data_IF_965562184500
#
_entry.id   IF_965562184500
#
_cell.length_a   1.000
_cell.length_b   1.000
_cell.length_c   1.000
_cell.angle_alpha   90.00
_cell.angle_beta   90.00
_cell.angle_gamma   90.00
#
_symmetry.space_group_name_H-M   'P 1'
#
loop_
_entity.id
_entity.type
_entity.pdbx_description
1 polymer ?
#
# COMPACT_ATOMS: atom_id res chain seq x y z
N UNK A 1 50.90 59.44 26.97
CA UNK A 1 49.61 59.94 27.24
C UNK A 1 48.92 58.83 27.96
N UNK A 2 48.62 58.59 29.02
CA UNK A 2 48.29 57.95 29.93
C UNK A 2 46.74 57.43 29.39
N UNK A 3 46.20 56.33 29.85
CA UNK A 3 44.43 55.49 30.21
C UNK A 3 44.99 54.56 30.01
N UNK A 4 44.92 53.37 31.32
CA UNK A 4 44.17 53.28 32.26
C UNK A 4 42.79 52.30 31.99
N UNK A 5 42.86 50.87 32.20
CA UNK A 5 41.55 50.43 32.50
C UNK A 5 40.32 50.33 31.95
N UNK A 6 40.18 48.69 31.47
CA UNK A 6 38.78 48.53 32.34
C UNK A 6 39.11 46.82 31.73
N UNK A 7 39.56 45.84 32.59
CA UNK A 7 39.13 44.45 32.93
C UNK A 7 37.90 44.44 32.95
N UNK A 8 37.16 43.39 32.64
CA UNK A 8 35.59 42.84 32.62
C UNK A 8 36.36 41.16 32.56
N UNK A 9 36.27 40.87 33.77
CA UNK A 9 36.22 39.09 33.93
C UNK A 9 34.10 39.13 33.67
N UNK A 10 34.25 38.60 33.00
CA UNK A 10 32.81 37.36 33.08
C UNK A 10 33.36 35.83 32.96
N UNK A 11 33.55 35.48 33.93
CA UNK A 11 33.81 33.50 33.83
C UNK A 11 33.17 32.90 32.74
N UNK A 12 33.56 31.97 32.00
CA UNK A 12 33.03 30.68 31.80
C UNK A 12 31.77 30.03 32.43
N UNK A 13 30.54 30.10 31.24
CA UNK A 13 29.91 29.30 31.71
C UNK A 13 29.36 28.64 30.27
N UNK A 14 29.16 27.53 29.57
CA UNK A 14 28.33 26.69 28.71
C UNK A 14 29.25 26.23 27.69
N UNK A 15 30.79 26.20 27.32
CA UNK A 15 30.62 24.99 26.02
C UNK A 15 30.25 23.54 26.68
N UNK A 16 28.71 23.64 26.43
CA UNK A 16 27.90 22.36 26.60
C UNK A 16 26.48 22.94 25.97
N UNK A 17 26.41 23.00 24.57
CA UNK A 17 25.33 22.33 23.79
C UNK A 17 26.06 21.61 22.91
N UNK A 18 26.21 20.32 23.53
CA UNK A 18 26.05 19.10 22.77
C UNK A 18 25.26 18.95 21.53
N UNK A 19 25.61 19.87 20.70
CA UNK A 19 24.87 19.23 19.39
C UNK A 19 24.53 17.55 19.05
N UNK A 20 23.56 17.25 19.45
CA UNK A 20 23.23 15.96 19.54
C UNK A 20 22.45 15.98 18.12
N UNK A 21 23.84 15.88 17.48
CA UNK A 21 23.89 15.49 15.65
C UNK A 21 22.60 14.24 16.14
N UNK A 22 21.23 14.31 16.01
CA UNK A 22 20.55 13.06 15.89
C UNK A 22 21.03 12.72 14.26
N UNK A 23 21.75 11.79 14.25
CA UNK A 23 21.84 11.09 12.63
C UNK A 23 20.40 10.73 12.12
N UNK A 24 20.10 11.30 11.50
CA UNK A 24 18.74 11.15 10.39
C UNK A 24 19.46 9.55 9.62
N UNK A 25 18.82 8.66 9.87
CA UNK A 25 18.51 7.67 9.36
C UNK A 25 17.50 7.48 8.50
N UNK A 26 18.27 7.61 6.91
CA UNK A 26 17.20 7.44 6.16
C UNK A 26 17.67 5.99 5.42
N UNK A 27 16.93 5.22 5.80
CA UNK A 27 17.32 3.81 4.91
C UNK A 27 15.90 3.56 4.10
N UNK A 28 16.36 3.20 2.63
CA UNK A 28 14.95 2.43 2.36
C UNK A 28 15.69 1.39 2.36
N UNK A 29 14.43 0.40 2.37
CA UNK A 29 14.56 -1.13 2.66
C UNK A 29 13.18 -1.76 2.80
N UNK A 30 12.42 -2.23 1.66
CA UNK A 30 11.21 -2.92 1.46
C UNK A 30 11.65 -4.30 1.06
N UNK A 31 12.02 -5.37 1.70
CA UNK A 31 12.44 -6.40 1.47
C UNK A 31 10.96 -7.49 2.15
N UNK A 32 10.40 -7.88 2.46
CA UNK A 32 9.12 -8.24 2.47
C UNK A 32 9.93 -9.79 3.27
N UNK A 33 10.01 -9.51 4.98
CA UNK A 33 10.85 -10.52 6.09
C UNK A 33 9.58 -10.96 6.48
N UNK A 34 9.70 -12.52 6.33
CA UNK A 34 8.99 -13.74 7.42
C UNK A 34 9.59 -13.30 8.73
N UNK A 35 8.78 -12.96 9.61
CA UNK A 35 9.01 -13.31 10.94
C UNK A 35 8.62 -14.76 11.65
N UNK A 36 9.49 -15.35 11.93
CA UNK A 36 9.76 -16.90 12.56
C UNK A 36 10.12 -16.80 13.94
N UNK A 37 8.46 -17.33 14.95
CA UNK A 37 9.43 -17.96 16.11
C UNK A 37 9.74 -19.22 16.62
N UNK A 38 10.37 -19.31 17.32
CA UNK A 38 10.84 -20.93 17.58
C UNK A 38 11.54 -20.77 19.25
N UNK A 39 10.55 -21.35 20.18
CA UNK A 39 10.81 -21.47 21.47
C UNK A 39 11.79 -22.71 21.89
N UNK A 40 12.45 -22.54 22.30
CA UNK A 40 14.08 -23.44 22.58
C UNK A 40 14.08 -23.37 24.26
N UNK A 41 13.38 -24.64 24.96
CA UNK A 41 12.98 -24.48 26.20
C UNK A 41 12.10 -23.46 27.01
N UNK A 42 13.12 -22.19 27.24
CA UNK A 42 12.21 -21.33 28.52
C UNK A 42 12.55 -19.93 27.73
N UNK A 43 13.70 -20.11 26.24
CA UNK A 43 13.71 -19.15 25.57
C UNK A 43 13.12 -19.15 24.19
N UNK A 44 12.74 -17.88 23.81
CA UNK A 44 11.53 -17.22 22.74
C UNK A 44 12.77 -16.85 21.94
N UNK A 45 13.22 -17.23 20.71
CA UNK A 45 13.93 -16.82 19.52
C UNK A 45 12.87 -16.68 18.16
N UNK A 46 13.15 -14.92 17.56
CA UNK A 46 12.86 -14.38 16.72
C UNK A 46 13.81 -14.10 15.70
N UNK A 47 13.12 -14.98 14.40
CA UNK A 47 14.24 -14.77 13.26
C UNK A 47 13.27 -14.00 12.17
N UNK A 48 13.98 -12.88 11.51
CA UNK A 48 13.35 -12.08 10.41
C UNK A 48 14.45 -12.43 8.93
N UNK A 49 13.93 -13.78 8.36
CA UNK A 49 14.39 -14.06 7.23
C UNK A 49 13.66 -13.70 5.77
N UNK A 50 14.37 -13.99 5.35
CA UNK A 50 14.23 -12.76 3.69
C UNK A 50 13.32 -14.34 2.56
N UNK A 51 12.38 -14.22 2.31
CA UNK A 51 11.74 -15.23 1.90
C UNK A 51 11.41 -14.32 0.22
N UNK A 52 11.92 -15.28 -0.64
CA UNK A 52 11.70 -14.57 -2.58
C UNK A 52 10.35 -15.05 -2.77
N UNK A 53 9.43 -14.53 -3.23
CA UNK A 53 8.31 -14.45 -3.68
C UNK A 53 8.24 -15.89 -4.93
N UNK A 54 7.81 -16.61 -4.98
CA UNK A 54 8.00 -17.34 -5.84
C UNK A 54 7.34 -17.13 -7.50
N UNK A 55 6.98 -15.81 -7.68
CA UNK A 55 6.50 -15.24 -8.98
C UNK A 55 7.46 -14.40 -9.25
N UNK A 56 8.41 -13.89 -8.92
CA UNK A 56 9.67 -13.36 -9.27
C UNK A 56 9.89 -12.96 -10.59
N UNK A 57 10.09 -14.44 -11.15
CA UNK A 57 9.73 -14.45 -12.57
C UNK A 57 8.77 -14.21 -13.46
N UNK A 58 7.80 -14.23 -12.85
CA UNK A 58 6.21 -13.80 -13.83
C UNK A 58 5.81 -12.48 -13.06
N UNK A 59 7.21 -11.40 -12.65
CA UNK A 59 6.58 -9.80 -12.53
C UNK A 59 6.88 -9.38 -13.58
N UNK A 60 5.81 -8.63 -14.19
CA UNK A 60 5.73 -7.77 -15.43
C UNK A 60 6.13 -6.54 -15.03
N UNK A 61 7.44 -6.07 -15.78
CA UNK A 61 7.63 -4.49 -15.66
C UNK A 61 7.20 -3.27 -16.42
N UNK A 62 7.04 -2.53 -16.40
CA UNK A 62 6.79 -1.72 -16.92
C UNK A 62 7.62 -1.21 -18.41
N UNK A 63 8.74 -1.24 -17.75
CA UNK A 63 10.09 -1.23 -18.68
C UNK A 63 10.28 -2.40 -19.81
N UNK A 64 9.19 -3.42 -19.86
CA UNK A 64 9.58 -4.90 -20.55
C UNK A 64 8.47 -5.00 -21.30
N UNK A 65 7.27 -3.75 -21.71
CA UNK A 65 5.96 -3.86 -22.22
C UNK A 65 6.74 -2.91 -23.85
N UNK A 66 6.52 -4.03 -25.06
CA UNK A 66 6.53 -3.42 -25.66
C UNK A 66 5.67 -2.01 -26.85
N UNK A 67 6.25 -1.49 -26.69
CA UNK A 67 5.70 0.18 -26.70
C UNK A 67 5.89 1.31 -25.61
N UNK A 68 6.29 1.18 -24.84
CA UNK A 68 7.37 2.25 -23.95
C UNK A 68 8.46 2.80 -24.30
N UNK A 69 7.86 3.69 -25.51
CA UNK A 69 8.64 4.96 -25.99
C UNK A 69 8.73 5.68 -24.36
N UNK A 70 9.76 6.38 -24.25
CA UNK A 70 9.46 7.25 -23.46
C UNK A 70 9.52 8.42 -23.74
N UNK A 71 8.15 9.58 -23.25
CA UNK A 71 8.13 10.18 -24.09
C UNK A 71 8.78 11.58 -23.57
N UNK A 72 9.69 12.08 -24.52
CA UNK A 72 10.48 12.91 -24.34
C UNK A 72 9.73 14.28 -23.41
N UNK A 73 10.24 14.13 -22.30
CA UNK A 73 9.95 15.42 -21.66
C UNK A 73 8.63 14.77 -20.59
N UNK A 74 8.46 13.89 -20.10
CA UNK A 74 7.77 13.63 -18.51
C UNK A 74 8.63 11.90 -17.78
N UNK A 75 9.15 12.62 -16.94
CA UNK A 75 9.92 11.85 -16.62
C UNK A 75 9.81 10.53 -15.12
N UNK A 76 8.38 10.43 -15.64
CA UNK A 76 7.39 9.50 -14.98
C UNK A 76 7.43 8.39 -16.08
N UNK A 77 7.84 7.35 -15.84
CA UNK A 77 7.29 5.74 -16.40
C UNK A 77 6.08 5.91 -15.80
N UNK A 78 4.82 5.22 -16.65
CA UNK A 78 4.04 4.52 -16.71
C UNK A 78 3.73 3.64 -16.02
N UNK A 79 2.74 3.65 -14.80
CA UNK A 79 2.49 2.05 -14.26
C UNK A 79 2.07 0.95 -15.35
N UNK A 80 2.07 -0.41 -14.54
CA UNK A 80 2.43 -1.48 -15.21
C UNK A 80 0.67 -1.64 -15.76
N UNK A 81 -0.01 -1.77 -15.03
CA UNK A 81 -1.63 -1.62 -15.07
C UNK A 81 -1.93 -0.72 -16.32
N UNK A 82 -1.26 0.48 -16.28
CA UNK A 82 -1.66 1.73 -17.43
C UNK A 82 -1.02 1.39 -18.64
N UNK A 83 -0.01 0.75 -18.59
CA UNK A 83 0.83 -0.09 -19.83
C UNK A 83 -0.11 -1.14 -20.49
N UNK A 84 -0.51 -2.04 -19.58
CA UNK A 84 -1.43 -3.23 -19.84
C UNK A 84 -2.70 -2.93 -20.41
N UNK A 85 -2.90 -1.59 -20.45
CA UNK A 85 -4.83 -1.48 -20.87
C UNK A 85 -5.92 -2.11 -20.27
N UNK A 86 -5.54 -3.23 -19.37
CA UNK A 86 -6.43 -3.95 -18.79
C UNK A 86 -8.10 -3.31 -18.58
N UNK A 87 -9.22 -3.83 -18.59
CA UNK A 87 -10.20 -3.07 -18.74
C UNK A 87 -10.59 -4.27 -17.16
N UNK A 88 -9.69 -4.00 -16.06
CA UNK A 88 -10.69 -4.81 -14.77
C UNK A 88 -11.71 -4.77 -14.33
N UNK A 89 -12.10 -5.83 -13.71
CA UNK A 89 -13.20 -5.92 -12.88
C UNK A 89 -13.19 -6.22 -11.20
N UNK A 90 -14.28 -6.68 -10.76
CA UNK A 90 -14.35 -6.96 -9.56
C UNK A 90 -14.61 -8.07 -9.24
N UNK A 91 -14.43 -8.66 -10.24
CA UNK A 91 -14.59 -10.37 -10.56
C UNK A 91 -13.62 -11.17 -10.69
N UNK A 92 -12.38 -10.08 -11.16
CA UNK A 92 -10.77 -11.04 -11.47
C UNK A 92 -10.31 -10.59 -10.52
N UNK A 93 -10.86 -12.25 -9.80
CA UNK A 93 -9.81 -12.15 -8.42
C UNK A 93 -8.72 -12.38 -8.27
N UNK A 94 -8.06 -13.35 -9.45
CA UNK A 94 -7.07 -13.38 -9.96
C UNK A 94 -6.03 -12.55 -9.81
N UNK A 95 -6.57 -11.17 -10.81
CA UNK A 95 -5.63 -9.95 -10.60
C UNK A 95 -5.62 -9.46 -9.03
N UNK A 96 -6.82 -9.10 -8.44
CA UNK A 96 -6.92 -7.80 -7.68
C UNK A 96 -6.44 -8.71 -6.47
N UNK A 97 -6.49 -10.17 -5.77
CA UNK A 97 -5.61 -10.87 -4.88
C UNK A 97 -4.31 -10.56 -4.99
N UNK A 98 -3.32 -10.17 -6.12
CA UNK A 98 -1.97 -9.91 -6.16
C UNK A 98 -1.79 -8.54 -5.80
N UNK A 99 -2.75 -7.58 -5.37
CA UNK A 99 -2.88 -6.21 -4.72
C UNK A 99 -3.36 -6.60 -3.36
N UNK A 100 -3.10 -7.48 -2.66
CA UNK A 100 -3.88 -7.92 -1.01
C UNK A 100 -3.25 -8.83 -0.81
N UNK A 101 -2.77 -8.20 0.93
CA UNK A 101 -1.90 -9.80 1.99
C UNK A 101 -2.70 -10.70 2.52
N UNK A 102 -2.70 -11.44 2.48
CA UNK A 102 -2.75 -12.70 3.52
C UNK A 102 -4.05 -12.46 4.22
N UNK A 103 -4.44 -11.43 5.27
CA UNK A 103 -5.63 -11.07 6.00
C UNK A 103 -6.65 -10.20 5.11
N UNK A 104 -6.68 -9.83 4.03
CA UNK A 104 -7.30 -9.05 2.79
C UNK A 104 -7.13 -7.42 3.05
N UNK A 105 -6.23 -7.18 3.58
CA UNK A 105 -5.52 -5.54 3.70
C UNK A 105 -5.01 -5.70 2.35
N UNK A 106 -5.14 -3.94 1.67
CA UNK A 106 -4.47 -3.54 0.52
C UNK A 106 -3.75 -2.88 0.52
N UNK A 107 -2.50 -4.20 -0.09
CA UNK A 107 -1.06 -3.10 -0.33
C UNK A 107 -0.56 -1.78 -0.59
N UNK A 108 0.19 -1.10 -0.13
CA UNK A 108 0.46 0.39 -0.08
C UNK A 108 0.78 0.57 -1.19
N UNK A 109 0.82 2.14 -1.80
CA UNK A 109 1.27 2.49 -3.40
C UNK A 109 2.50 1.86 -3.10
N UNK A 110 3.78 2.41 -2.45
CA UNK A 110 4.86 2.56 -2.37
C UNK A 110 5.40 0.77 -2.84
N UNK A 111 4.65 -0.21 -2.44
CA UNK A 111 4.85 -1.35 -2.54
C UNK A 111 4.16 -1.79 -4.02
N UNK A 112 3.10 -1.72 -4.44
CA UNK A 112 2.33 -2.36 -5.30
C UNK A 112 3.44 -1.55 -6.68
N UNK A 113 3.62 0.09 -7.04
CA UNK A 113 4.52 0.77 -7.87
C UNK A 113 3.28 1.58 -8.56
N UNK A 114 1.98 1.00 -8.31
CA UNK A 114 0.78 2.01 -8.81
C UNK A 114 0.51 3.32 -8.83
N UNK A 115 0.61 3.86 -10.35
CA UNK A 115 -0.16 5.41 -10.20
C UNK A 115 -1.42 5.77 -9.28
N UNK A 116 -1.55 6.92 -8.63
CA UNK A 116 -2.56 7.34 -7.51
C UNK A 116 -3.77 6.89 -7.93
N UNK A 117 -4.32 7.22 -9.34
CA UNK A 117 -5.41 6.79 -10.05
C UNK A 117 -6.04 5.16 -10.17
N UNK A 118 -4.82 4.72 -10.66
CA UNK A 118 -4.93 2.80 -10.44
C UNK A 118 -4.99 2.70 -8.96
N UNK A 119 -4.06 3.08 -7.68
CA UNK A 119 -4.51 2.65 -6.49
C UNK A 119 -5.99 2.79 -5.79
N UNK A 120 -6.36 3.73 -6.76
CA UNK A 120 -7.77 4.33 -6.01
C UNK A 120 -8.72 3.39 -6.76
N UNK A 121 -8.84 2.69 -8.04
CA UNK A 121 -9.60 2.00 -9.10
C UNK A 121 -9.54 0.90 -8.34
N UNK A 122 -8.34 0.32 -7.99
CA UNK A 122 -8.10 -1.22 -7.67
C UNK A 122 -8.30 -1.18 -6.39
N UNK A 123 -8.12 -0.30 -5.59
CA UNK A 123 -8.38 -0.50 -4.06
C UNK A 123 -10.25 -0.49 -3.90
N UNK A 124 -10.64 0.12 -4.69
CA UNK A 124 -12.01 -0.08 -4.74
C UNK A 124 -12.89 -1.11 -5.40
N UNK A 125 -12.31 -2.14 -6.38
CA UNK A 125 -12.34 -3.54 -6.73
C UNK A 125 -12.53 -4.38 -6.07
N UNK A 126 -11.05 -4.14 -5.04
CA UNK A 126 -11.22 -5.19 -3.73
C UNK A 126 -12.07 -5.12 -2.81
N UNK A 127 -12.27 -4.05 -2.28
CA UNK A 127 -13.98 -3.78 -1.77
C UNK A 127 -15.17 -3.81 -1.98
N UNK A 128 -15.44 -3.74 -3.62
CA UNK A 128 -16.43 -4.38 -4.31
C UNK A 128 -16.08 -6.16 -4.32
N UNK A 129 -15.09 -6.50 -4.29
CA UNK A 129 -15.17 -8.17 -4.46
C UNK A 129 -15.27 -8.98 -3.44
N UNK A 130 -14.91 -8.08 -2.30
CA UNK A 130 -14.98 -8.76 -0.92
C UNK A 130 -16.42 -8.56 0.01
N UNK A 131 -17.06 -7.30 -0.53
CA UNK A 131 -18.11 -7.60 -0.07
C UNK A 131 -19.41 -8.41 -1.07
N UNK A 132 -18.57 -8.56 -2.22
CA UNK A 132 -19.67 -9.91 -3.08
C UNK A 132 -19.65 -10.89 -2.40
N UNK A 133 -18.77 -11.36 -1.68
CA UNK A 133 -18.18 -12.55 -0.98
C UNK A 133 -17.16 -13.21 -2.56
N UNK A 134 -16.50 -12.65 -2.96
CA UNK A 134 -15.63 -13.18 -3.78
C UNK A 134 -14.40 -13.69 -3.48
N UNK A 135 -13.82 -13.01 -2.48
CA UNK A 135 -12.82 -13.35 -1.74
C UNK A 135 -12.21 -13.73 -0.37
N UNK A 136 -12.96 -14.54 0.05
CA UNK A 136 -13.63 -15.43 1.20
C UNK A 136 -12.09 -15.86 1.81
N UNK A 137 -11.14 -16.25 1.24
CA UNK A 137 -10.16 -16.69 1.86
C UNK A 137 -9.26 -15.70 2.58
N UNK A 138 -9.18 -14.64 2.00
CA UNK A 138 -8.07 -13.52 2.26
C UNK A 138 -9.08 -12.95 3.55
N UNK A 139 -10.22 -13.43 3.89
CA UNK A 139 -11.00 -12.37 4.93
C UNK A 139 -10.25 -12.84 6.18
N UNK A 140 -9.93 -11.96 7.55
CA UNK A 140 -9.45 -12.19 8.81
C UNK A 140 -10.14 -13.36 9.30
N UNK A 141 -9.37 -14.06 10.35
CA UNK A 141 -10.55 -15.28 11.51
C UNK A 141 -11.61 -14.99 11.82
N UNK A 142 -11.40 -13.71 12.31
CA UNK A 142 -12.95 -13.33 13.26
C UNK A 142 -14.13 -13.01 12.43
N UNK A 143 -14.13 -13.20 10.89
CA UNK A 143 -15.31 -13.03 9.95
C UNK A 143 -15.66 -14.44 9.68
N UNK A 144 -17.30 -13.87 9.84
CA UNK A 144 -18.00 -15.52 9.41
C UNK A 144 -17.95 -15.64 7.67
N UNK A 145 -16.85 -16.74 7.80
CA UNK A 145 -16.47 -16.52 6.12
C UNK A 145 -17.88 -17.28 5.75
N UNK A 146 -19.26 -18.15 6.16
CA UNK A 146 -20.16 -18.41 5.28
C UNK A 146 -21.22 -17.36 5.62
N UNK A 147 -21.55 -16.86 4.45
CA UNK A 147 -22.51 -15.55 3.71
C UNK A 147 -23.72 -15.58 4.83
N UNK A 148 -24.07 -16.85 4.84
CA UNK A 148 -25.48 -16.81 5.45
C UNK A 148 -25.23 -16.70 6.56
N UNK A 149 -24.06 -17.14 7.78
CA UNK A 149 -24.28 -16.42 9.16
C UNK A 149 -23.61 -14.73 9.60
N UNK A 150 -23.40 -14.40 8.34
CA UNK A 150 -23.31 -12.49 8.63
C UNK A 150 -24.42 -12.01 8.97
N UNK A 151 -23.82 -11.13 9.84
CA UNK A 151 -24.75 -10.09 10.58
C UNK A 151 -25.85 -9.13 9.41
N UNK A 152 -26.74 -9.00 9.54
CA UNK A 152 -27.76 -7.64 8.72
C UNK A 152 -27.70 -8.09 7.35
N UNK A 153 -27.78 -6.96 6.48
CA UNK A 153 -27.41 -6.92 4.93
C UNK A 153 -26.23 -7.56 4.35
N UNK A 154 -25.04 -8.50 5.09
CA UNK A 154 -24.06 -8.56 4.33
C UNK A 154 -24.00 -10.32 4.31
N UNK A 155 -25.16 -10.42 4.57
CA UNK A 155 -25.65 -11.98 3.84
C UNK A 155 -26.50 -12.43 2.86
N UNK A 156 -27.06 -11.27 2.17
CA UNK A 156 -27.52 -11.31 0.93
C UNK A 156 -26.62 -10.88 0.06
N UNK A 157 -26.44 -11.53 -1.30
CA UNK A 157 -26.06 -11.24 -2.56
C UNK A 157 -25.87 -9.83 -2.84
N UNK A 158 -24.78 -9.33 -3.32
CA UNK A 158 -24.51 -7.77 -3.62
C UNK A 158 -23.58 -8.19 -4.99
N UNK A 159 -23.76 -7.15 -5.76
CA UNK A 159 -23.48 -7.09 -6.78
C UNK A 159 -22.80 -5.73 -7.35
N UNK A 160 -22.21 -5.29 -7.85
CA UNK A 160 -21.30 -3.75 -8.31
C UNK A 160 -21.26 -3.71 -9.70
N UNK A 161 -21.64 -2.54 -9.63
CA UNK A 161 -21.40 -1.54 -11.29
C UNK A 161 -20.08 -0.96 -11.22
N UNK A 162 -18.94 -1.41 -11.66
CA UNK A 162 -17.36 -0.47 -11.24
C UNK A 162 -17.46 0.55 -12.57
N UNK A 163 -18.80 0.99 -12.96
CA UNK A 163 -18.58 2.70 -13.69
C UNK A 163 -18.97 3.34 -12.84
N UNK A 164 -19.41 3.01 -11.48
CA UNK A 164 -20.01 4.30 -10.61
C UNK A 164 -18.46 4.42 -9.78
N UNK A 165 -17.24 3.82 -9.67
CA UNK A 165 -16.19 4.17 -9.12
C UNK A 165 -15.56 5.93 -8.76
N UNK A 166 -15.80 6.04 -10.24
CA UNK A 166 -15.25 7.71 -10.65
C UNK A 166 -16.21 8.35 -10.59
N UNK A 167 -17.43 8.07 -10.45
CA UNK A 167 -17.99 9.30 -10.70
C UNK A 167 -18.06 10.51 -9.45
N UNK A 168 -18.86 11.64 -10.12
CA UNK A 168 -17.95 13.09 -9.86
C UNK A 168 -19.63 13.31 -9.03
N UNK A 169 -20.65 12.94 -9.38
CA UNK A 169 -21.57 13.07 -9.05
C UNK A 169 -22.56 11.73 -8.56
N UNK A 170 -23.41 11.55 -7.34
CA UNK A 170 -23.85 10.39 -6.99
C UNK A 170 -25.56 10.53 -8.04
N UNK A 171 -25.44 9.00 -8.82
CA UNK A 171 -26.59 9.62 -9.64
C UNK A 171 -27.71 9.14 -8.48
N UNK A 172 -28.92 10.47 -9.14
CA UNK A 172 -30.36 9.99 -8.25
C UNK A 172 -31.05 8.89 -8.72
N UNK A 173 -32.10 8.69 -7.80
CA UNK A 173 -33.03 7.24 -8.01
C UNK A 173 -33.83 8.00 -9.55
N UNK A 174 -33.66 9.28 -10.04
CA UNK A 174 -34.77 9.65 -11.42
C UNK A 174 -33.30 9.36 -12.57
N UNK A 175 -32.30 9.28 -12.53
CA UNK A 175 -31.35 9.27 -13.09
C UNK A 175 -31.39 7.28 -13.54
N UNK A 176 -31.91 6.38 -12.59
CA UNK A 176 -31.75 5.01 -13.31
C UNK A 176 -32.68 4.34 -14.49
N UNK A 177 -33.32 5.63 -14.58
CA UNK A 177 -34.50 5.40 -15.75
C UNK A 177 -34.22 6.13 -16.82
N UNK A 178 -33.47 6.35 -17.00
CA UNK A 178 -33.06 7.08 -18.47
C UNK A 178 -31.99 6.50 -19.01
N UNK A 179 -32.41 5.52 -19.78
CA UNK A 179 -31.43 5.23 -20.93
C UNK A 179 -31.28 5.80 -21.80
#
# INVERSE_FOLDING_TARGET
MNSLVRAGFSFAKNAVVSTSIRSISTTRQLNLKELRERTEGSTLVVEGVTVPSPRTNLLVRAEDLAGFEPSEGTAENPCYMCSLGLDVKHTDVLILSQFVRSDGCMLPRRITGLCKRQQKKIGKLVTMAQKAGLMINLTPANCQKDPKKRRLYKKFNTYFDEKTIFMWRIPKPTDRFKR
#
